data_IF_082465829216
#
_entry.id   IF_082465829216
#
_cell.length_a   1.000
_cell.length_b   1.000
_cell.length_c   1.000
_cell.angle_alpha   90.00
_cell.angle_beta   90.00
_cell.angle_gamma   90.00
#
_symmetry.space_group_name_H-M   'P 1'
#
loop_
_entity.id
_entity.type
_entity.pdbx_description
1 polymer ?
#
# COMPACT_ATOMS: atom_id res chain seq x y z
N UNK A 1 2.01 -0.42 17.81
CA UNK A 1 1.56 -1.89 18.31
C UNK A 1 1.57 -2.14 16.62
N UNK A 2 2.15 -3.58 16.55
CA UNK A 2 1.88 -4.07 15.11
C UNK A 2 0.64 -5.17 15.18
N UNK A 3 0.02 -4.85 14.50
CA UNK A 3 -1.45 -5.42 13.70
C UNK A 3 -1.14 -6.49 12.95
N UNK A 4 -1.01 -7.98 12.54
CA UNK A 4 -1.16 -8.74 11.14
C UNK A 4 -2.43 -9.26 11.02
N UNK A 5 -2.51 -9.92 9.87
CA UNK A 5 -3.64 -11.15 9.44
C UNK A 5 -2.73 -12.38 9.51
N UNK A 6 -2.98 -13.21 10.48
CA UNK A 6 -2.26 -14.29 9.77
C UNK A 6 -2.92 -15.30 9.48
N UNK A 7 -2.35 -16.78 8.62
CA UNK A 7 -2.99 -18.13 9.04
C UNK A 7 -2.20 -18.88 9.55
N UNK A 8 -3.32 -19.51 10.04
CA UNK A 8 -2.32 -20.95 10.71
C UNK A 8 -3.31 -22.30 10.56
N UNK A 9 -2.64 -22.94 10.02
CA UNK A 9 -3.17 -24.25 9.14
C UNK A 9 -4.60 -23.65 8.41
N UNK A 10 -5.99 -23.94 8.54
CA UNK A 10 -7.16 -23.94 7.98
C UNK A 10 -7.60 -22.25 8.44
N UNK A 11 -7.45 -21.57 9.83
CA UNK A 11 -7.68 -20.73 10.45
C UNK A 11 -7.23 -19.46 9.82
N UNK A 12 -7.76 -18.41 9.31
CA UNK A 12 -7.24 -16.84 9.25
C UNK A 12 -7.64 -16.27 10.73
N UNK A 13 -6.64 -15.27 11.45
CA UNK A 13 -6.92 -14.37 12.55
C UNK A 13 -6.28 -13.20 12.64
N UNK A 14 -6.56 -12.28 13.53
CA UNK A 14 -5.93 -11.20 13.36
C UNK A 14 -5.13 -11.29 14.54
N UNK A 15 -4.26 -10.70 14.58
CA UNK A 15 -3.15 -10.90 15.82
C UNK A 15 -1.97 -9.94 16.14
N UNK A 16 -1.62 -9.52 17.37
CA UNK A 16 -0.33 -8.90 17.36
C UNK A 16 0.87 -9.39 17.56
N UNK A 17 2.11 -8.82 16.85
CA UNK A 17 3.33 -9.11 16.75
C UNK A 17 3.98 -8.50 18.13
N UNK A 18 4.79 -9.11 18.37
CA UNK A 18 5.97 -8.87 19.70
C UNK A 18 6.77 -9.69 19.31
N UNK A 19 8.08 -8.72 19.19
CA UNK A 19 9.15 -9.99 18.63
C UNK A 19 8.66 -10.63 17.58
N UNK A 20 9.60 -11.91 17.73
CA UNK A 20 8.98 -13.25 16.83
C UNK A 20 7.36 -13.83 17.25
N UNK A 21 6.86 -13.37 18.00
CA UNK A 21 5.56 -14.13 18.78
C UNK A 21 4.40 -13.51 17.82
N UNK A 22 3.26 -13.78 17.42
CA UNK A 22 1.95 -13.30 17.27
C UNK A 22 1.17 -14.12 18.81
N UNK A 23 0.40 -12.84 19.10
CA UNK A 23 -0.75 -13.18 19.85
C UNK A 23 -2.07 -13.13 19.23
N UNK A 24 -2.91 -14.00 19.22
CA UNK A 24 -4.01 -13.98 17.99
C UNK A 24 -5.18 -13.67 18.81
N UNK A 25 -5.63 -12.82 18.18
CA UNK A 25 -7.31 -12.14 18.32
C UNK A 25 -8.45 -12.35 18.09
N UNK A 26 -9.07 -12.43 18.70
CA UNK A 26 -10.75 -12.69 18.30
C UNK A 26 -11.24 -11.73 17.52
N UNK A 27 -12.13 -11.53 16.81
CA UNK A 27 -12.81 -10.56 15.90
C UNK A 27 -11.99 -9.64 14.98
N UNK A 28 -12.31 -8.70 15.07
CA UNK A 28 -11.39 -7.19 14.06
C UNK A 28 -10.75 -6.40 14.79
N UNK A 29 -9.53 -6.51 14.60
CA UNK A 29 -9.28 -4.92 15.05
C UNK A 29 -9.68 -3.62 15.11
N UNK A 30 -10.60 -3.11 13.79
CA UNK A 30 -11.45 -2.13 13.48
C UNK A 30 -12.84 -2.51 14.16
N UNK A 31 -13.19 -3.32 15.21
CA UNK A 31 -14.71 -3.52 15.69
C UNK A 31 -14.50 -4.27 17.36
N UNK A 32 -15.29 -4.45 17.91
CA UNK A 32 -15.13 -5.22 19.42
C UNK A 32 -14.15 -6.64 18.89
N UNK A 33 -12.91 -6.72 19.74
CA UNK A 33 -11.57 -7.64 19.45
C UNK A 33 -11.24 -7.98 20.80
N UNK A 34 -10.86 -9.16 21.40
CA UNK A 34 -10.43 -9.90 22.30
C UNK A 34 -8.86 -10.24 22.53
N UNK A 35 -8.05 -10.09 23.16
CA UNK A 35 -6.71 -10.57 22.92
C UNK A 35 -7.19 -12.14 23.31
N UNK A 36 -6.43 -13.13 22.97
CA UNK A 36 -6.48 -14.41 23.42
C UNK A 36 -5.25 -14.66 23.94
N UNK A 37 -4.95 -15.87 24.94
CA UNK A 37 -4.07 -16.58 25.61
C UNK A 37 -3.17 -17.14 24.48
N UNK A 38 -3.54 -17.58 22.92
CA UNK A 38 -3.38 -18.31 21.97
C UNK A 38 -2.16 -17.20 21.07
N UNK A 39 -0.90 -18.28 21.08
CA UNK A 39 0.32 -17.65 20.47
C UNK A 39 0.81 -18.64 19.41
N UNK A 40 1.65 -18.21 18.66
CA UNK A 40 2.08 -18.63 17.36
C UNK A 40 3.54 -18.20 17.22
N UNK A 41 4.26 -18.52 16.96
CA UNK A 41 5.67 -18.27 16.44
C UNK A 41 5.59 -17.66 15.47
N UNK A 42 5.82 -16.20 14.65
CA UNK A 42 5.97 -15.54 13.42
C UNK A 42 6.33 -16.16 12.37
N UNK A 43 7.35 -17.07 12.60
CA UNK A 43 7.99 -17.84 11.85
C UNK A 43 7.19 -19.10 11.06
N UNK A 44 6.00 -19.44 11.83
CA UNK A 44 5.32 -20.79 11.32
C UNK A 44 4.00 -20.55 11.06
N UNK A 45 3.40 -19.39 10.49
CA UNK A 45 2.59 -18.79 10.26
C UNK A 45 2.71 -18.07 8.85
N UNK A 46 1.62 -17.80 8.21
CA UNK A 46 1.31 -16.95 6.59
C UNK A 46 0.87 -16.03 7.08
N UNK A 47 1.87 -14.80 6.97
CA UNK A 47 1.29 -13.14 7.19
C UNK A 47 0.36 -13.52 5.74
N UNK A 48 -0.60 -12.58 5.86
CA UNK A 48 -1.65 -12.00 4.73
C UNK A 48 -2.34 -10.65 4.67
N UNK A 49 -2.12 -10.43 3.72
CA UNK A 49 -2.56 -8.96 3.41
C UNK A 49 -3.06 -8.22 4.81
N UNK A 50 -2.85 -7.14 5.57
CA UNK A 50 -3.10 -7.35 6.70
C UNK A 50 -4.27 -6.69 6.74
N UNK A 51 -5.09 -6.30 6.06
CA UNK A 51 -6.79 -5.48 5.45
C UNK A 51 -7.12 -6.44 4.39
N UNK A 52 -7.85 -6.32 4.32
CA UNK A 52 -8.70 -6.48 3.09
C UNK A 52 -10.12 -5.44 3.00
N UNK A 53 -9.76 -3.88 2.58
CA UNK A 53 -10.36 -3.04 2.37
C UNK A 53 -11.85 -3.09 1.85
N UNK A 54 -12.92 -2.39 2.25
CA UNK A 54 -14.37 -2.19 1.75
C UNK A 54 -13.89 -1.04 0.44
N UNK A 55 -12.74 -0.49 0.32
CA UNK A 55 -12.21 0.58 -0.31
C UNK A 55 -10.76 0.42 -0.56
N UNK A 56 -10.42 0.82 -1.49
CA UNK A 56 -9.11 0.49 -1.96
C UNK A 56 -9.00 2.37 -2.47
N UNK A 57 -8.63 2.97 -2.31
CA UNK A 57 -7.75 4.66 -2.45
C UNK A 57 -6.49 4.69 -3.17
N UNK A 58 -6.28 5.34 -4.07
CA UNK A 58 -5.12 5.63 -4.15
C UNK A 58 -4.58 6.82 -5.27
N UNK A 59 -3.30 7.41 -4.52
CA UNK A 59 -3.25 8.84 -4.99
C UNK A 59 -3.46 8.65 -6.78
N UNK A 60 -3.17 9.64 -7.46
CA UNK A 60 -2.72 9.97 -8.62
C UNK A 60 -1.44 10.90 -8.49
N UNK A 61 -1.04 11.64 -8.94
CA UNK A 61 0.17 12.07 -9.00
C UNK A 61 0.83 12.63 -7.28
N UNK A 62 1.28 12.34 -6.43
CA UNK A 62 1.14 13.03 -5.27
C UNK A 62 2.56 13.09 -4.74
N UNK A 63 3.91 12.66 -5.57
CA UNK A 63 4.61 13.05 -5.06
C UNK A 63 6.02 13.63 -5.78
N UNK A 64 6.25 14.79 -5.13
CA UNK A 64 6.93 16.00 -6.05
C UNK A 64 8.50 15.43 -7.16
N UNK A 65 8.94 14.40 -7.12
CA UNK A 65 10.11 14.36 -7.97
C UNK A 65 9.11 12.95 -8.63
N UNK A 66 8.12 12.84 -8.53
CA UNK A 66 7.38 11.99 -9.44
C UNK A 66 6.59 12.69 -10.54
N UNK A 67 6.66 13.92 -10.76
CA UNK A 67 5.68 14.85 -11.06
C UNK A 67 7.12 15.87 -11.97
N UNK A 68 7.75 16.09 -11.31
CA UNK A 68 9.34 16.39 -12.07
C UNK A 68 9.71 15.46 -12.95
N UNK A 69 9.97 14.88 -12.54
CA UNK A 69 10.55 13.30 -13.46
C UNK A 69 9.55 13.07 -14.86
N UNK A 70 8.44 13.01 -14.62
CA UNK A 70 7.24 13.16 -15.72
C UNK A 70 7.65 14.54 -16.69
N UNK A 71 7.76 16.21 -15.93
CA UNK A 71 7.94 16.55 -16.61
C UNK A 71 8.97 16.78 -17.79
N UNK A 72 10.25 16.28 -16.95
CA UNK A 72 11.57 16.45 -17.56
C UNK A 72 11.54 14.88 -18.52
N UNK A 73 10.58 14.16 -18.56
CA UNK A 73 10.60 13.11 -19.72
C UNK A 73 9.32 14.02 -21.01
N UNK A 74 8.82 14.88 -20.66
CA UNK A 74 8.02 15.36 -21.34
C UNK A 74 8.39 16.46 -22.08
N UNK A 75 9.70 17.10 -21.56
CA UNK A 75 10.11 18.64 -21.83
C UNK A 75 9.15 19.78 -21.65
N UNK A 76 8.37 18.93 -20.65
CA UNK A 76 7.36 20.14 -19.87
C UNK A 76 8.01 21.30 -18.79
N UNK A 77 7.21 22.08 -17.91
CA UNK A 77 7.55 22.75 -16.93
C UNK A 77 6.46 21.51 -15.65
N UNK A 78 6.82 21.04 -14.64
CA UNK A 78 6.22 20.47 -13.65
C UNK A 78 4.91 21.39 -13.64
N UNK A 79 3.61 20.40 -12.98
CA UNK A 79 2.35 21.11 -12.96
C UNK A 79 2.04 19.79 -12.10
N UNK A 80 2.07 20.37 -10.75
CA UNK A 80 1.32 19.69 -9.74
C UNK A 80 -0.45 20.18 -9.72
N UNK A 81 -1.12 18.46 -9.01
CA UNK A 81 -2.46 18.81 -9.10
C UNK A 81 -2.38 20.08 -8.04
N UNK A 82 -4.11 20.84 -8.36
CA UNK A 82 -4.22 21.75 -7.56
C UNK A 82 -5.36 20.93 -6.32
N UNK A 83 -5.32 20.03 -6.20
CA UNK A 83 -5.86 19.16 -4.53
C UNK A 83 -5.86 17.49 -5.10
N UNK A 84 -5.90 16.98 -3.96
CA UNK A 84 -5.88 15.02 -3.91
C UNK A 84 -6.48 14.83 -5.05
N UNK A 85 -6.04 13.85 -5.81
CA UNK A 85 -6.99 13.34 -7.14
C UNK A 85 -7.16 11.39 -6.95
N UNK A 86 -8.09 11.26 -6.49
CA UNK A 86 -8.14 9.99 -6.25
C UNK A 86 -8.32 8.66 -7.24
N UNK A 87 -7.75 8.00 -7.32
CA UNK A 87 -8.16 6.37 -8.07
C UNK A 87 -8.51 5.68 -7.14
N UNK A 88 -9.19 4.27 -7.80
CA UNK A 88 -9.66 3.44 -7.42
C UNK A 88 -8.73 2.12 -7.42
N UNK A 89 -8.47 1.13 -6.77
CA UNK A 89 -7.99 0.08 -6.65
C UNK A 89 -9.39 -1.20 -6.59
N UNK A 90 -8.81 -2.26 -7.95
CA UNK A 90 -9.39 -3.42 -6.95
C UNK A 90 -8.62 -4.34 -5.71
N UNK A 91 -10.30 -4.37 -4.73
CA UNK A 91 -9.68 -4.80 -3.65
C UNK A 91 -9.41 -6.59 -3.44
N UNK A 92 -9.77 -7.27 -4.97
CA UNK A 92 -9.31 -8.90 -5.15
C UNK A 92 -8.22 -8.57 -5.65
N UNK A 93 -7.59 -7.39 -6.37
CA UNK A 93 -6.16 -7.92 -6.73
C UNK A 93 -5.23 -8.20 -5.58
N UNK A 94 -5.81 -7.43 -4.89
CA UNK A 94 -4.44 -7.66 -3.41
C UNK A 94 -3.94 -8.84 -2.76
N UNK A 95 -2.89 -8.74 -2.49
CA UNK A 95 -2.11 -9.97 -1.92
C UNK A 95 -1.13 -9.81 -0.74
N UNK A 96 -0.62 -10.46 -0.02
CA UNK A 96 -0.12 -10.47 1.02
C UNK A 96 1.56 -10.58 0.63
N UNK A 97 2.19 -10.53 1.85
CA UNK A 97 3.71 -10.71 1.69
C UNK A 97 4.19 -11.69 1.48
N UNK A 98 5.58 -11.80 0.43
CA UNK A 98 5.84 -13.80 0.01
C UNK A 98 4.87 -14.73 -0.48
N UNK A 99 3.64 -13.55 -1.50
CA UNK A 99 2.79 -13.98 -2.36
C UNK A 99 3.63 -13.56 -3.87
N UNK A 100 3.09 -14.60 -4.86
CA UNK A 100 3.58 -13.91 -6.43
C UNK A 100 2.92 -12.69 -6.92
N UNK A 101 3.56 -12.26 -7.42
CA UNK A 101 2.46 -11.19 -8.25
C UNK A 101 2.88 -11.87 -9.60
N UNK A 102 1.78 -11.88 -10.18
CA UNK A 102 1.71 -12.87 -11.42
C UNK A 102 1.20 -11.82 -12.90
N UNK A 103 2.27 -12.03 -13.94
CA UNK A 103 2.17 -11.23 -15.05
C UNK A 103 1.36 -11.86 -16.70
N UNK A 104 0.25 -11.54 -16.85
CA UNK A 104 -0.49 -11.55 -17.51
C UNK A 104 0.23 -12.04 -18.95
N UNK A 105 0.12 -13.20 -19.52
CA UNK A 105 0.46 -13.80 -20.95
C UNK A 105 0.76 -12.26 -22.01
N UNK A 106 -0.16 -11.58 -22.10
CA UNK A 106 -0.52 -10.63 -22.89
C UNK A 106 0.23 -9.39 -22.66
N UNK A 107 0.47 -9.47 -21.43
CA UNK A 107 1.55 -8.70 -20.90
C UNK A 107 2.77 -8.46 -21.70
N UNK A 108 3.07 -7.32 -22.28
CA UNK A 108 4.22 -7.13 -22.95
C UNK A 108 4.93 -5.58 -22.26
N UNK A 109 5.77 -5.71 -22.36
CA UNK A 109 7.32 -4.75 -22.00
C UNK A 109 6.49 -4.07 -20.20
N UNK A 110 7.49 -3.07 -19.68
CA UNK A 110 7.50 -1.79 -18.69
C UNK A 110 6.11 -1.91 -17.34
N UNK A 111 6.47 -3.70 -16.51
CA UNK A 111 5.99 -4.08 -15.97
C UNK A 111 6.65 -3.19 -14.46
N UNK A 112 5.98 -2.12 -13.93
CA UNK A 112 6.68 -1.78 -12.94
C UNK A 112 6.62 -1.90 -11.74
N UNK A 113 7.16 -1.62 -10.52
CA UNK A 113 6.74 -1.79 -9.15
C UNK A 113 6.27 -0.28 -8.60
N UNK A 114 5.38 -0.17 -7.72
CA UNK A 114 5.45 1.35 -7.14
C UNK A 114 5.63 1.37 -5.50
N UNK A 115 6.05 1.32 -4.99
CA UNK A 115 6.40 0.79 -3.33
C UNK A 115 5.50 2.62 -2.59
N UNK A 116 4.89 2.50 -1.62
CA UNK A 116 3.76 3.54 -1.54
C UNK A 116 3.50 2.93 0.05
N UNK A 117 3.77 4.07 0.81
CA UNK A 117 2.82 4.32 2.01
C UNK A 117 1.10 4.13 2.15
N UNK A 118 0.79 3.12 2.89
CA UNK A 118 -0.44 2.80 2.78
C UNK A 118 -1.47 3.37 4.28
N UNK A 119 -2.27 4.20 4.48
CA UNK A 119 -3.45 5.01 5.49
C UNK A 119 -4.04 3.70 5.59
N UNK A 120 -4.32 3.51 6.73
CA UNK A 120 -5.40 2.05 7.43
C UNK A 120 -6.39 3.62 8.10
N UNK A 121 -7.71 3.65 7.76
CA UNK A 121 -8.62 4.32 8.44
C UNK A 121 -9.21 3.46 9.69
N UNK A 122 -9.60 4.14 10.80
CA UNK A 122 -9.72 3.23 11.81
C UNK A 122 -10.70 3.79 12.44
N UNK A 123 -11.68 4.63 11.52
CA UNK A 123 -12.82 5.36 12.89
C UNK A 123 -13.92 6.24 11.26
N UNK A 124 -15.24 6.48 11.70
CA UNK A 124 -15.91 6.14 10.22
C UNK A 124 -16.17 7.50 10.15
N UNK A 125 -14.83 8.16 8.81
CA UNK A 125 -14.79 9.63 8.62
C UNK A 125 -15.67 10.51 7.58
N UNK A 126 -16.18 11.46 7.99
CA UNK A 126 -16.98 12.21 7.17
C UNK A 126 -17.00 13.98 7.38
N UNK A 127 -17.03 14.57 6.24
CA UNK A 127 -16.67 15.93 6.24
C UNK A 127 -15.35 16.24 7.62
N UNK A 128 -14.12 15.48 7.65
CA UNK A 128 -13.60 15.99 8.62
C UNK A 128 -12.58 16.75 8.25
N UNK A 129 -11.79 17.76 9.34
CA UNK A 129 -11.10 18.94 9.07
C UNK A 129 -9.85 18.26 9.06
N UNK A 130 -8.54 19.16 8.44
CA UNK A 130 -7.03 18.68 8.43
C UNK A 130 -6.51 18.17 9.41
N UNK A 131 -6.88 19.21 10.43
CA UNK A 131 -6.42 19.14 11.83
C UNK A 131 -6.97 17.90 12.63
N UNK A 132 -7.54 17.05 12.18
CA UNK A 132 -8.72 16.38 12.94
C UNK A 132 -8.69 14.89 12.24
N UNK A 133 -7.96 14.74 10.90
CA UNK A 133 -8.00 13.78 10.19
C UNK A 133 -6.89 12.28 10.75
N UNK A 134 -5.94 12.67 11.49
CA UNK A 134 -5.01 11.68 11.75
C UNK A 134 -5.84 10.92 12.75
N UNK A 135 -6.33 11.57 13.84
CA UNK A 135 -7.13 10.61 14.77
C UNK A 135 -8.59 9.61 14.11
N UNK A 136 -8.80 9.42 12.86
CA UNK A 136 -9.42 8.63 12.61
C UNK A 136 -8.33 7.72 11.27
N UNK A 137 -7.15 7.54 11.85
CA UNK A 137 -6.39 6.70 11.72
C UNK A 137 -5.91 5.80 11.74
N UNK A 138 -6.27 4.28 11.82
CA UNK A 138 -5.58 3.10 12.55
C UNK A 138 -4.57 3.03 12.72
N UNK A 139 -3.80 3.13 11.38
CA UNK A 139 -2.32 2.97 11.12
C UNK A 139 -1.81 2.96 9.89
N UNK A 140 -0.79 2.40 9.70
CA UNK A 140 0.13 2.82 8.35
C UNK A 140 0.52 1.28 7.99
N UNK A 141 0.45 0.81 6.72
CA UNK A 141 1.30 -0.47 6.25
C UNK A 141 1.73 -0.08 4.44
N UNK A 142 2.54 -1.16 4.24
CA UNK A 142 3.30 -0.84 2.73
C UNK A 142 2.20 -1.47 1.44
N UNK A 143 2.32 -0.68 0.95
CA UNK A 143 1.44 -1.12 -0.94
C UNK A 143 2.42 -1.03 -1.95
N UNK A 144 2.11 -1.90 -2.75
CA UNK A 144 3.21 -1.84 -4.11
C UNK A 144 1.95 -1.61 -5.27
N UNK A 145 2.39 -0.71 -6.01
CA UNK A 145 1.00 -0.77 -6.90
C UNK A 145 1.53 -0.78 -8.16
N UNK A 146 1.33 -2.13 -8.36
CA UNK A 146 2.57 -2.78 -9.90
C UNK A 146 1.49 -2.33 -10.86
N UNK A 147 2.35 -1.22 -12.05
CA UNK A 147 1.43 -0.44 -13.30
C UNK A 147 2.39 -1.31 -14.26
N UNK A 148 1.42 -1.48 -15.30
CA UNK A 148 1.84 -1.83 -16.39
C UNK A 148 1.90 -0.34 -18.01
N UNK A 149 2.88 0.26 -18.11
CA UNK A 149 2.89 1.06 -18.57
C UNK A 149 2.53 1.50 -19.82
N UNK A 150 2.40 0.47 -20.99
CA UNK A 150 1.83 0.50 -22.26
C UNK A 150 0.22 0.81 -21.78
N UNK A 151 -0.36 -0.21 -21.55
CA UNK A 151 -1.93 -0.32 -21.16
C UNK A 151 -2.13 0.58 -20.06
N UNK A 152 -1.72 1.62 -19.19
CA UNK A 152 -1.96 2.99 -18.77
C UNK A 152 -1.97 4.07 -19.62
N UNK A 153 -1.17 4.12 -20.88
CA UNK A 153 -1.52 5.51 -21.95
C UNK A 153 -2.88 4.75 -22.43
N UNK A 154 -3.05 3.67 -22.64
CA UNK A 154 -4.70 3.30 -23.33
C UNK A 154 -5.85 2.97 -22.44
N UNK A 155 -5.75 2.43 -21.27
CA UNK A 155 -6.72 1.82 -20.15
C UNK A 155 -7.02 3.14 -19.94
N UNK A 156 -8.72 3.85 -20.20
CA UNK A 156 -8.85 5.47 -19.38
C UNK A 156 -9.39 4.69 -18.26
N UNK A 157 -9.77 3.80 -17.35
CA UNK A 157 -9.68 4.11 -16.17
C UNK A 157 -8.40 3.21 -15.50
N UNK A 158 -7.55 3.06 -16.01
CA UNK A 158 -5.85 2.25 -15.54
C UNK A 158 -7.00 0.67 -14.85
N UNK A 159 -7.49 -0.05 -15.69
CA UNK A 159 -8.42 -1.38 -15.55
C UNK A 159 -6.90 -1.78 -15.51
N UNK A 160 -6.69 -2.74 -16.38
CA UNK A 160 -5.51 -3.67 -16.81
C UNK A 160 -4.58 -3.03 -16.16
N UNK A 161 -4.22 -1.68 -16.63
CA UNK A 161 -2.62 -1.27 -16.31
C UNK A 161 -2.58 -1.54 -14.84
N UNK A 162 -3.47 -1.68 -13.97
CA UNK A 162 -3.48 -1.33 -12.44
C UNK A 162 -4.39 -2.15 -11.91
N UNK A 163 -5.26 -3.00 -12.24
CA UNK A 163 -5.65 -3.76 -11.47
C UNK A 163 -5.88 -5.40 -11.91
N UNK A 164 -5.11 -5.68 -12.65
CA UNK A 164 -4.95 -7.37 -12.86
C UNK A 164 -4.67 -7.94 -11.58
N UNK A 165 -5.47 -9.15 -11.31
CA UNK A 165 -4.92 -9.92 -10.19
C UNK A 165 -3.79 -9.82 -9.69
N UNK A 166 -3.49 -10.40 -8.27
CA UNK A 166 -2.34 -10.22 -7.91
C UNK A 166 -1.70 -9.28 -7.72
N UNK A 167 -1.62 -8.21 -8.25
CA UNK A 167 -1.20 -6.65 -8.83
C UNK A 167 -1.13 -5.23 -7.74
N UNK A 168 -1.85 -5.91 -6.29
CA UNK A 168 -1.96 -4.82 -4.69
C UNK A 168 -0.89 -5.66 -4.25
N UNK A 169 0.31 -5.83 -4.03
CA UNK A 169 0.73 -6.36 -2.65
C UNK A 169 0.41 -5.07 -1.77
N UNK A 170 0.10 -6.04 -0.54
CA UNK A 170 0.04 -4.93 0.84
C UNK A 170 0.23 -5.57 2.19
N UNK A 171 1.32 -4.94 2.98
CA UNK A 171 1.26 -5.60 4.12
C UNK A 171 2.99 -5.47 4.90
N UNK A 172 3.86 -6.17 5.53
CA UNK A 172 3.33 -7.45 6.01
C UNK A 172 2.17 -7.10 7.39
N UNK A 173 1.93 -5.94 7.90
CA UNK A 173 1.65 -5.90 8.92
C UNK A 173 1.04 -3.99 9.06
N UNK A 174 -0.14 -3.90 9.99
CA UNK A 174 -0.21 -2.63 10.21
C UNK A 174 0.43 -2.19 11.53
N UNK A 175 0.92 -1.10 11.46
CA UNK A 175 2.00 -0.33 12.64
C UNK A 175 0.98 1.04 13.36
N UNK A 176 0.55 0.71 14.38
CA UNK A 176 -0.33 1.87 14.90
C UNK A 176 0.87 3.26 16.04
N UNK A 177 0.28 4.42 15.83
CA UNK A 177 0.92 5.44 16.89
C UNK A 177 2.33 5.71 16.28
N UNK A 178 2.67 5.76 14.97
CA UNK A 178 3.23 6.34 13.76
C UNK A 178 3.03 7.55 13.45
N UNK A 179 4.27 8.72 12.80
CA UNK A 179 3.93 10.11 12.63
C UNK A 179 4.21 9.52 11.39
N UNK A 180 3.42 9.88 9.79
CA UNK A 180 3.47 9.84 8.27
C UNK A 180 3.84 10.99 7.92
N UNK A 181 5.11 11.82 8.56
CA UNK A 181 5.66 13.19 7.87
C UNK A 181 6.90 12.78 7.30
N UNK A 182 7.57 11.52 8.41
CA UNK A 182 8.79 11.30 8.40
C UNK A 182 9.28 9.40 7.66
N UNK A 183 8.38 9.00 6.98
CA UNK A 183 8.99 7.52 6.61
C UNK A 183 9.76 7.62 5.48
N UNK A 184 10.79 6.88 5.58
CA UNK A 184 11.50 6.54 4.06
C UNK A 184 11.36 5.40 3.46
N UNK A 185 11.12 5.62 2.56
CA UNK A 185 10.50 4.22 1.72
C UNK A 185 11.99 3.91 0.42
N UNK A 186 11.89 2.65 0.93
CA UNK A 186 13.08 1.93 -0.31
C UNK A 186 12.53 0.75 -0.95
N UNK A 187 12.52 0.91 -2.44
CA UNK A 187 12.53 -0.07 -3.54
C UNK A 187 13.76 -1.00 -3.64
N UNK A 188 13.49 -1.59 -3.14
CA UNK A 188 14.74 -3.13 -4.07
C UNK A 188 14.33 -3.95 -4.97
N UNK A 189 14.60 -3.98 -6.17
CA UNK A 189 15.22 -5.30 -7.00
C UNK A 189 16.25 -6.03 -6.64
N UNK A 190 15.76 -7.59 -6.92
CA UNK A 190 16.65 -8.39 -6.48
C UNK A 190 17.88 -8.04 -5.83
N UNK A 191 17.74 -7.09 -4.58
CA UNK A 191 18.18 -6.49 -3.49
C UNK A 191 19.64 -5.74 -4.02
N UNK A 192 19.16 -4.69 -4.98
CA UNK A 192 19.62 -3.55 -5.37
C UNK A 192 18.64 -2.35 -5.51
N UNK A 193 18.92 -1.49 -4.77
CA UNK A 193 18.14 -0.34 -4.59
C UNK A 193 17.84 0.25 -5.92
N UNK A 194 16.11 0.33 -6.05
CA UNK A 194 16.19 1.39 -7.20
C UNK A 194 15.30 2.59 -7.17
N UNK A 195 14.99 2.52 -5.65
CA UNK A 195 14.45 3.75 -5.11
C UNK A 195 14.07 3.80 -4.30
N UNK A 196 14.66 5.01 -3.48
CA UNK A 196 14.79 5.72 -2.04
C UNK A 196 14.90 7.09 -1.69
N UNK A 197 13.25 7.28 -1.22
CA UNK A 197 12.73 8.52 -0.86
C UNK A 197 12.19 8.38 0.22
N UNK A 198 11.28 10.29 0.51
CA UNK A 198 10.50 10.11 2.22
C UNK A 198 9.68 10.40 1.59
N UNK A 199 8.19 10.48 2.69
CA UNK A 199 6.92 10.45 2.63
C UNK A 199 6.69 12.53 2.80
N UNK A 200 7.52 12.82 3.39
CA UNK A 200 8.22 14.10 3.45
C UNK A 200 8.19 15.04 1.99
N UNK A 201 8.23 14.51 0.95
CA UNK A 201 8.31 15.14 -0.17
C UNK A 201 6.50 14.39 -1.01
N UNK A 202 6.10 14.30 -0.49
CA UNK A 202 4.20 14.22 -0.99
C UNK A 202 3.68 15.46 -0.93
N UNK A 203 2.93 16.02 -1.98
CA UNK A 203 2.45 16.93 -2.30
C UNK A 203 0.68 17.75 -1.48
N UNK A 204 0.59 16.03 -0.84
CA UNK A 204 -0.43 16.26 0.21
C UNK A 204 -0.36 15.09 0.70
N UNK A 205 -0.56 15.47 2.19
CA UNK A 205 -0.39 14.86 3.57
C UNK A 205 -1.44 13.95 3.58
N UNK A 206 -1.03 12.85 4.55
CA UNK A 206 -2.28 11.95 5.18
C UNK A 206 -3.74 12.69 5.28
N UNK A 207 -3.46 13.49 6.34
CA UNK A 207 -4.50 14.24 6.69
C UNK A 207 -5.39 15.34 5.60
N UNK A 208 -4.30 15.65 4.46
CA UNK A 208 -5.31 16.63 3.38
C UNK A 208 -6.08 15.21 2.67
N UNK A 209 -5.66 14.29 2.52
CA UNK A 209 -6.05 13.12 1.75
C UNK A 209 -7.56 12.87 2.46
N UNK A 210 -7.09 12.44 3.60
CA UNK A 210 -8.36 12.13 4.58
C UNK A 210 -9.47 13.42 4.59
N UNK A 211 -9.16 14.36 4.20
CA UNK A 211 -10.23 15.74 4.36
C UNK A 211 -10.87 15.91 2.88
N UNK A 212 -9.68 15.32 1.72
CA UNK A 212 -10.63 15.33 0.94
C UNK A 212 -11.72 14.27 0.10
N UNK A 213 -11.19 13.52 0.59
CA UNK A 213 -11.75 12.42 0.64
C UNK A 213 -13.26 12.09 1.58
N UNK A 214 -13.02 12.02 2.95
CA UNK A 214 -14.31 12.31 3.46
C UNK A 214 -15.11 13.40 2.88
N UNK A 215 -15.09 14.65 2.49
CA UNK A 215 -15.45 15.88 2.01
C UNK A 215 -16.91 14.97 1.04
N UNK A 216 -16.46 14.33 0.41
CA UNK A 216 -17.76 13.60 -0.39
C UNK A 216 -17.97 12.61 -0.32
N UNK A 217 -17.47 11.38 0.14
CA UNK A 217 -17.56 10.13 0.60
C UNK A 217 -16.94 9.85 1.93
N UNK A 218 -18.20 8.73 2.90
CA UNK A 218 -17.52 8.40 4.09
C UNK A 218 -16.87 7.52 3.97
N UNK A 219 -15.21 7.45 4.49
CA UNK A 219 -14.28 6.24 4.51
C UNK A 219 -15.03 5.47 6.14
N UNK A 220 -14.61 4.50 5.95
CA UNK A 220 -15.02 3.38 7.28
C UNK A 220 -13.71 2.83 7.51
N UNK A 221 -13.83 2.11 8.79
CA UNK A 221 -13.05 1.20 9.42
C UNK A 221 -12.49 0.05 8.16
N UNK A 222 -11.36 -0.08 8.07
CA UNK A 222 -10.67 -0.87 7.40
C UNK A 222 -10.07 -0.25 6.14
N UNK A 223 -11.23 0.56 5.33
CA UNK A 223 -10.51 1.46 4.07
C UNK A 223 -8.83 2.05 4.05
N UNK A 224 -8.62 1.88 3.05
CA UNK A 224 -7.69 1.76 2.66
C UNK A 224 -6.82 3.31 1.61
N UNK A 225 -6.11 3.87 2.09
CA UNK A 225 -5.43 4.96 1.03
C UNK A 225 -4.09 5.32 0.93
N UNK A 226 -3.58 4.45 -0.79
CA UNK A 226 -2.36 4.76 -1.17
C UNK A 226 -1.75 5.95 -1.51
N UNK A 227 -0.63 6.64 -0.56
CA UNK A 227 -0.34 8.09 -0.97
C UNK A 227 0.48 8.47 -1.79
N UNK A 228 0.78 7.14 -2.43
CA UNK A 228 2.07 8.04 -4.40
C UNK A 228 3.29 7.29 -3.82
N UNK A 229 4.05 7.28 -4.94
CA UNK A 229 5.32 7.28 -5.12
C UNK A 229 5.94 7.98 -5.63
N UNK A 230 7.62 7.97 -5.65
CA UNK A 230 8.44 8.62 -6.46
C UNK A 230 8.42 8.67 -7.97
N UNK A 231 8.04 6.99 -8.61
CA UNK A 231 8.09 6.47 -9.71
C UNK A 231 8.60 5.42 -9.43
N UNK A 232 9.21 4.58 -10.67
CA UNK A 232 10.20 3.43 -10.83
C UNK A 232 11.32 3.62 -11.59
N UNK A 233 12.35 3.28 -11.32
CA UNK A 233 13.46 2.88 -12.27
C UNK A 233 13.40 1.93 -13.19
N UNK A 234 12.82 1.34 -13.01
CA UNK A 234 13.06 -0.36 -14.37
C UNK A 234 11.89 -1.04 -14.24
N UNK A 235 12.30 -2.18 -14.93
CA UNK A 235 11.14 -2.94 -15.26
C UNK A 235 11.26 -4.34 -14.46
N UNK A 236 10.26 -4.49 -14.19
CA UNK A 236 10.31 -6.60 -13.61
C UNK A 236 9.79 -7.15 -14.18
N UNK A 237 10.09 -8.34 -14.52
CA UNK A 237 10.53 -9.30 -15.57
C UNK A 237 9.69 -11.00 -14.16
N UNK A 238 9.81 -11.99 -15.00
CA UNK A 238 9.71 -13.45 -13.90
C UNK A 238 10.52 -13.50 -13.75
N UNK A 239 10.82 -14.16 -12.49
CA UNK A 239 11.83 -14.46 -11.69
C UNK A 239 12.42 -13.69 -11.08
N UNK A 240 12.13 -12.62 -10.77
CA UNK A 240 12.17 -11.20 -9.94
C UNK A 240 11.89 -11.46 -8.61
N UNK A 241 12.30 -10.85 -7.77
CA UNK A 241 11.71 -10.61 -6.24
C UNK A 241 11.92 -8.93 -6.34
N UNK A 242 10.92 -8.44 -5.58
CA UNK A 242 10.78 -7.07 -4.85
C UNK A 242 10.21 -6.54 -3.79
N UNK A 243 10.86 -5.80 -3.18
CA UNK A 243 10.96 -5.28 -2.20
C UNK A 243 11.16 -3.81 -1.71
N UNK A 244 9.53 -3.93 -0.74
CA UNK A 244 9.11 -2.21 -0.47
C UNK A 244 9.40 -2.48 1.19
N UNK A 245 10.60 -1.49 1.77
CA UNK A 245 11.13 -1.65 2.76
C UNK A 245 10.25 0.28 3.23
N UNK A 246 9.56 0.07 4.45
CA UNK A 246 9.33 1.87 4.94
C UNK A 246 9.30 1.69 6.64
N UNK A 247 10.32 2.71 6.87
CA UNK A 247 11.15 2.89 7.96
C UNK A 247 10.00 3.22 9.26
N UNK A 248 10.02 1.86 9.71
CA UNK A 248 9.31 2.24 11.44
C UNK A 248 8.17 0.95 11.03
N UNK A 249 8.11 0.55 9.76
CA UNK A 249 6.74 -0.18 9.03
C UNK A 249 7.40 -1.94 9.50
N UNK A 250 8.32 -2.11 7.85
CA UNK A 250 9.45 -3.04 7.78
C UNK A 250 8.80 -3.10 6.15
N UNK A 251 9.39 -4.71 5.79
CA UNK A 251 9.41 -4.98 4.54
C UNK A 251 8.53 -5.90 4.01
N UNK A 252 8.02 -5.22 2.86
CA UNK A 252 6.90 -6.05 2.05
C UNK A 252 7.66 -6.59 1.08
N UNK A 253 7.63 -7.93 0.81
CA UNK A 253 8.31 -8.81 -0.19
C UNK A 253 7.42 -9.98 -0.80
N UNK A 254 7.95 -9.62 -2.54
CA UNK A 254 7.24 -10.53 -3.25
C UNK A 254 7.61 -11.21 -4.44
N UNK A 255 7.48 -12.16 -5.35
CA UNK A 255 8.11 -12.31 -6.40
C UNK A 255 7.37 -12.48 -7.73
N UNK A 256 8.13 -12.17 -8.46
CA UNK A 256 7.66 -12.06 -9.79
C UNK A 256 7.31 -13.45 -10.60
N UNK A 257 6.30 -13.74 -11.76
CA UNK A 257 6.11 -15.04 -11.76
C UNK A 257 5.45 -14.68 -13.16
N UNK A 258 5.55 -15.81 -14.27
CA UNK A 258 4.68 -15.53 -15.57
C UNK A 258 3.41 -16.70 -14.66
N UNK A 259 2.13 -16.09 -15.86
CA UNK A 259 0.78 -16.76 -15.82
C UNK A 259 1.08 -18.35 -16.21
#
# INVERSE_FOLDING_TARGET
MIWCRFQSGQKVSFGIVEGDVVTEVSGSPFDEHTVTATTHQLSQVKLLAPVIPGMLYAAGPNHRGHVEGMAARRGTPPSYPDRPSPNYRSVHAIIGSEENIVVPKDCSGAVQPEGQLAVVIGKNARKVSVDEALDYVFGYTIGNDISQRPWQQEDRTMFRSKNCDTWKPMGPWIVTGLDPTAFRIIVRHNGDVWEDFTSSQQIWSAAEWIHELSSYATLYPGDVIWMGTQGADGDMVPGDTIEVEISSIGTLKNYVVAE
#
